data_IF_314952218297
#
_entry.id   IF_314952218297
#
_cell.length_a   1.000
_cell.length_b   1.000
_cell.length_c   1.000
_cell.angle_alpha   90.00
_cell.angle_beta   90.00
_cell.angle_gamma   90.00
#
_symmetry.space_group_name_H-M   'P 1'
#
loop_
_entity.id
_entity.type
_entity.pdbx_description
1 polymer ?
#
# COMPACT_ATOMS: atom_id res chain seq x y z
N UNK A 1 53.97 -64.17 -4.28
CA UNK A 1 52.78 -63.77 -4.75
C UNK A 1 52.18 -62.18 -3.73
N UNK A 2 52.04 -61.01 -4.47
CA UNK A 2 51.18 -59.65 -3.64
C UNK A 2 50.09 -59.72 -3.97
N UNK A 3 49.16 -60.37 -3.75
CA UNK A 3 47.65 -60.18 -3.57
C UNK A 3 47.35 -58.74 -3.32
N UNK A 4 47.07 -57.60 -4.34
CA UNK A 4 46.92 -56.51 -4.16
C UNK A 4 45.07 -56.22 -3.64
N UNK A 5 44.51 -56.00 -2.58
CA UNK A 5 43.55 -55.50 -2.41
C UNK A 5 43.01 -54.56 -3.00
N UNK A 6 42.03 -54.58 -3.77
CA UNK A 6 41.54 -52.98 -4.52
C UNK A 6 40.59 -52.70 -3.15
N UNK A 7 40.47 -51.45 -2.37
CA UNK A 7 39.56 -50.81 -1.69
C UNK A 7 38.39 -50.13 -2.21
N UNK A 8 37.43 -50.65 -2.46
CA UNK A 8 36.44 -49.91 -3.03
C UNK A 8 35.85 -48.54 -2.33
N UNK A 9 35.92 -47.74 -2.14
CA UNK A 9 35.41 -46.59 -1.55
C UNK A 9 34.27 -45.78 -1.81
N UNK A 10 33.14 -46.21 -1.61
CA UNK A 10 31.49 -45.64 -2.09
C UNK A 10 31.82 -44.09 -2.00
N UNK A 11 31.86 -43.65 -2.71
CA UNK A 11 31.65 -41.70 -3.37
C UNK A 11 30.00 -41.94 -2.41
N UNK A 12 29.60 -41.34 -1.82
CA UNK A 12 28.57 -40.74 -1.20
C UNK A 12 28.11 -39.33 -1.65
N UNK A 13 27.57 -39.10 -2.68
CA UNK A 13 27.31 -38.67 -3.41
C UNK A 13 25.97 -37.43 -2.29
N UNK A 14 26.46 -36.53 -1.51
CA UNK A 14 25.40 -35.63 -0.96
C UNK A 14 24.92 -34.88 -1.90
N UNK A 15 23.55 -35.19 -2.26
CA UNK A 15 22.38 -34.49 -2.73
C UNK A 15 22.30 -33.28 -2.10
N UNK A 16 22.75 -31.98 -2.71
CA UNK A 16 22.47 -30.69 -1.93
C UNK A 16 21.31 -30.38 -2.18
N UNK A 17 20.17 -30.29 -1.55
CA UNK A 17 18.94 -29.68 -2.03
C UNK A 17 18.39 -28.34 -1.71
N UNK A 18 19.05 -27.48 -2.64
CA UNK A 18 19.19 -26.21 -2.51
C UNK A 18 17.22 -26.10 -2.33
N UNK A 19 17.35 -25.68 -1.31
CA UNK A 19 16.18 -24.61 -0.47
C UNK A 19 16.03 -22.81 -1.47
N UNK A 20 14.78 -23.00 -2.45
CA UNK A 20 14.77 -22.22 -2.93
C UNK A 20 13.97 -20.90 -2.27
N UNK A 21 14.79 -19.98 -1.28
CA UNK A 21 13.73 -19.26 -0.51
C UNK A 21 13.08 -18.69 -1.65
N UNK A 22 11.64 -18.65 -2.11
CA UNK A 22 10.58 -17.33 -2.67
C UNK A 22 10.51 -16.41 -1.80
N UNK A 23 11.54 -15.51 -2.70
CA UNK A 23 10.85 -13.62 -2.16
C UNK A 23 10.15 -13.91 -2.47
N UNK A 24 9.31 -13.42 -1.37
CA UNK A 24 7.74 -12.77 -1.14
C UNK A 24 7.74 -11.21 -1.56
N UNK A 25 7.57 -11.39 -3.07
CA UNK A 25 7.50 -9.42 -3.57
C UNK A 25 6.41 -8.44 -2.67
N UNK A 26 6.91 -7.77 -1.91
CA UNK A 26 6.08 -6.94 -0.98
C UNK A 26 5.77 -6.01 -1.77
N UNK A 27 3.87 -5.67 -1.63
CA UNK A 27 3.31 -4.83 -2.51
C UNK A 27 4.02 -3.70 -2.66
N UNK A 28 4.15 -2.80 -3.80
CA UNK A 28 5.01 -1.57 -4.25
C UNK A 28 4.16 -0.75 -3.77
N UNK A 29 3.77 -0.05 -2.49
CA UNK A 29 3.26 0.81 -1.95
C UNK A 29 4.22 2.26 -1.87
N UNK A 30 3.90 3.01 -2.23
CA UNK A 30 5.05 4.46 -2.48
C UNK A 30 4.21 5.14 -0.87
N UNK A 31 2.88 5.00 -0.44
CA UNK A 31 2.65 5.81 0.86
C UNK A 31 3.24 5.45 2.05
N UNK A 32 3.71 6.28 2.45
CA UNK A 32 4.50 6.11 3.88
C UNK A 32 3.29 6.01 4.99
N UNK A 33 4.12 4.67 5.56
CA UNK A 33 3.25 4.30 6.93
C UNK A 33 2.49 5.37 7.60
N UNK A 34 2.75 6.49 7.61
CA UNK A 34 1.91 7.51 8.75
C UNK A 34 1.03 8.25 7.93
N UNK A 35 0.64 8.23 6.42
CA UNK A 35 -0.15 8.38 5.71
C UNK A 35 -1.23 7.70 5.67
N UNK A 36 -0.72 6.10 5.67
CA UNK A 36 -1.76 5.33 5.72
C UNK A 36 -2.73 5.31 7.19
N UNK A 37 -1.66 4.96 8.51
CA UNK A 37 -2.63 4.88 9.65
C UNK A 37 -2.99 6.41 10.25
N UNK A 38 -2.79 7.39 9.17
CA UNK A 38 -3.68 9.05 9.43
C UNK A 38 -5.21 9.05 8.82
N UNK A 39 -5.05 8.28 7.54
CA UNK A 39 -6.38 7.49 6.87
C UNK A 39 -7.21 6.73 7.52
N UNK A 40 -6.66 5.91 8.56
CA UNK A 40 -7.19 4.45 8.75
C UNK A 40 -8.17 5.48 9.99
N UNK A 41 -7.60 5.99 10.76
CA UNK A 41 -7.84 6.76 11.92
C UNK A 41 -9.26 7.74 11.43
N UNK A 42 -8.90 8.37 10.56
CA UNK A 42 -10.05 9.35 10.30
C UNK A 42 -11.18 8.70 9.60
N UNK A 43 -11.20 7.42 8.69
CA UNK A 43 -11.96 6.45 8.25
C UNK A 43 -12.56 5.73 9.62
N UNK A 44 -11.95 5.15 9.82
CA UNK A 44 -12.22 4.70 11.43
C UNK A 44 -13.35 5.70 12.00
N UNK A 45 -12.90 6.98 12.78
CA UNK A 45 -14.09 7.93 12.93
C UNK A 45 -15.23 8.47 12.83
N UNK A 46 -15.04 8.39 11.16
CA UNK A 46 -16.44 8.19 10.57
C UNK A 46 -17.27 6.98 10.57
N UNK A 47 -16.58 5.77 10.04
CA UNK A 47 -17.52 4.48 10.36
C UNK A 47 -17.50 4.06 11.39
N UNK A 48 -16.85 4.39 12.67
CA UNK A 48 -16.83 3.75 14.05
C UNK A 48 -15.23 2.44 14.56
N UNK A 49 -14.82 2.22 15.32
CA UNK A 49 -13.91 1.90 15.85
C UNK A 49 -13.69 0.79 16.32
N UNK A 50 -14.60 0.02 15.25
CA UNK A 50 -14.81 -1.67 15.27
C UNK A 50 -13.73 -2.18 14.18
N UNK A 51 -13.42 -3.77 14.88
CA UNK A 51 -12.38 -4.20 13.82
C UNK A 51 -12.72 -4.54 12.73
N UNK A 52 -14.02 -4.95 12.65
CA UNK A 52 -14.52 -4.99 11.06
C UNK A 52 -13.77 -3.64 9.84
N UNK A 53 -14.29 -2.56 10.54
CA UNK A 53 -14.22 -0.86 9.96
C UNK A 53 -12.39 -0.54 10.15
N UNK A 54 -12.38 -0.99 10.81
CA UNK A 54 -9.91 -1.61 10.59
C UNK A 54 -9.93 -2.27 9.26
N UNK A 55 -10.20 -3.30 9.32
CA UNK A 55 -10.32 -3.65 7.85
C UNK A 55 -10.54 -3.51 6.75
N UNK A 56 -11.60 -2.29 6.83
CA UNK A 56 -12.58 -1.82 5.69
C UNK A 56 -11.74 -0.83 5.32
N UNK A 57 -11.33 0.05 6.30
CA UNK A 57 -10.42 1.41 6.15
C UNK A 57 -8.94 1.30 5.86
N UNK A 58 -8.85 0.14 5.88
CA UNK A 58 -7.15 -0.34 5.73
C UNK A 58 -7.09 -0.59 4.19
N UNK A 59 -8.39 -1.35 3.78
CA UNK A 59 -8.69 -1.91 2.36
C UNK A 59 -8.51 -0.85 1.29
N UNK A 60 -9.38 0.40 2.44
CA UNK A 60 -9.55 1.48 1.52
C UNK A 60 -8.24 2.10 1.02
N UNK A 61 -7.35 2.44 1.77
CA UNK A 61 -5.77 3.37 1.98
C UNK A 61 -4.90 2.49 0.40
N UNK A 62 -5.25 1.15 0.91
CA UNK A 62 -4.18 0.28 -0.02
C UNK A 62 -4.86 0.57 -1.60
N UNK A 63 -6.03 0.14 -2.20
CA UNK A 63 -6.70 0.45 -2.76
C UNK A 63 -6.90 2.17 -3.51
N UNK A 64 -6.50 3.12 -2.84
CA UNK A 64 -6.69 4.42 -3.34
C UNK A 64 -4.84 4.27 -3.26
N UNK A 65 -4.12 4.04 -2.29
CA UNK A 65 -2.80 3.88 -3.14
C UNK A 65 -2.47 3.26 -4.51
N UNK A 66 -3.03 2.10 -5.11
CA UNK A 66 -3.06 1.44 -6.15
C UNK A 66 -3.56 2.33 -7.50
N UNK A 67 -4.78 3.19 -7.18
CA UNK A 67 -5.04 4.25 -8.26
C UNK A 67 -4.33 5.96 -8.58
N UNK A 68 -3.92 5.84 -7.21
CA UNK A 68 -2.74 7.48 -7.20
C UNK A 68 -1.99 7.53 -6.46
N UNK A 69 -0.28 7.44 -7.01
CA UNK A 69 0.72 7.97 -6.56
C UNK A 69 1.11 8.82 -5.53
N UNK A 70 1.53 8.82 -4.36
CA UNK A 70 1.34 9.39 -3.20
C UNK A 70 1.76 10.86 -3.06
N UNK A 71 2.19 11.02 -3.85
CA UNK A 71 2.67 12.88 -4.22
C UNK A 71 1.15 13.56 -4.88
N UNK A 72 0.22 12.87 -5.73
CA UNK A 72 -0.99 13.41 -5.75
C UNK A 72 -1.91 13.33 -4.88
N UNK A 73 -1.63 11.88 -4.46
CA UNK A 73 -2.56 12.15 -2.70
C UNK A 73 -2.38 12.99 -1.70
N UNK A 74 -1.06 13.37 -1.66
CA UNK A 74 -0.59 14.55 -0.58
C UNK A 74 -1.11 15.66 -0.91
N UNK A 75 -0.90 16.25 -1.64
CA UNK A 75 -1.46 17.45 -3.01
C UNK A 75 -2.68 17.28 -2.75
N UNK A 76 -3.17 16.56 -3.40
CA UNK A 76 -5.19 16.40 -3.21
C UNK A 76 -5.81 17.13 -2.08
N UNK A 77 -5.15 15.72 -0.95
CA UNK A 77 -5.47 16.02 0.68
C UNK A 77 -5.17 17.43 1.08
N UNK A 78 -3.99 17.56 0.87
CA UNK A 78 -3.64 19.15 1.48
C UNK A 78 -4.59 20.29 0.85
N UNK A 79 -4.74 20.62 -0.93
CA UNK A 79 -5.91 21.14 -0.94
C UNK A 79 -7.32 20.92 -0.30
N UNK A 80 -7.84 20.08 -0.36
CA UNK A 80 -9.07 19.73 -0.12
C UNK A 80 -9.31 19.97 1.69
N UNK A 81 -8.17 19.73 2.46
CA UNK A 81 -8.11 20.30 3.92
C UNK A 81 -8.38 21.15 4.00
N UNK A 82 -7.78 22.54 3.31
CA UNK A 82 -7.77 23.92 2.74
C UNK A 82 -9.37 24.62 2.92
N UNK A 83 -9.54 23.72 1.48
CA UNK A 83 -11.20 24.15 0.81
C UNK A 83 -12.07 23.92 2.29
N UNK A 84 -12.41 22.78 2.45
CA UNK A 84 -12.74 22.62 4.03
C UNK A 84 -12.91 23.32 4.89
N UNK A 85 -11.92 24.03 4.94
CA UNK A 85 -11.97 25.22 6.46
C UNK A 85 -12.33 26.69 6.09
N UNK A 86 -12.63 26.76 4.78
CA UNK A 86 -12.89 27.83 3.97
C UNK A 86 -12.37 29.30 4.40
N UNK A 87 -12.94 30.49 3.68
CA UNK A 87 -12.34 31.50 4.10
C UNK A 87 -12.06 32.38 3.38
N UNK A 88 -11.65 33.78 2.90
CA UNK A 88 -11.15 34.21 1.84
C UNK A 88 -9.66 33.34 1.40
N UNK A 89 -9.07 32.88 2.15
CA UNK A 89 -7.82 31.86 1.36
C UNK A 89 -8.31 30.41 0.46
N UNK A 90 -9.55 30.54 0.42
CA UNK A 90 -9.81 29.10 -0.67
C UNK A 90 -10.09 29.99 -2.30
N UNK A 91 -9.85 31.28 -2.21
CA UNK A 91 -10.46 31.81 -3.39
C UNK A 91 -9.20 31.11 -4.73
N UNK A 92 -8.26 31.07 -4.16
CA UNK A 92 -6.67 30.60 -5.26
C UNK A 92 -7.18 29.20 -5.45
N UNK A 93 -7.26 28.48 -4.65
CA UNK A 93 -7.31 27.01 -4.55
C UNK A 93 -8.60 26.90 -5.43
N UNK A 94 -9.83 27.70 -6.00
CA UNK A 94 -11.16 26.86 -7.33
C UNK A 94 -10.17 27.34 -8.19
N UNK A 95 -9.10 27.69 -8.38
CA UNK A 95 -8.42 27.44 -10.16
C UNK A 95 -8.42 25.62 -10.19
N UNK A 96 -9.08 25.98 -11.38
CA UNK A 96 -9.22 24.44 -12.40
C UNK A 96 -8.47 23.20 -11.87
N UNK A 97 -7.15 23.78 -12.31
CA UNK A 97 -6.20 22.43 -11.92
C UNK A 97 -5.96 21.88 -10.84
N UNK A 98 -6.55 22.53 -9.89
CA UNK A 98 -6.22 22.59 -8.21
C UNK A 98 -7.92 21.22 -8.03
N UNK A 99 -8.87 21.78 -8.53
CA UNK A 99 -10.24 21.13 -8.59
C UNK A 99 -9.85 19.84 -8.85
N UNK A 100 -9.30 19.67 -10.13
CA UNK A 100 -8.79 18.41 -11.13
C UNK A 100 -8.18 17.45 -10.13
N UNK A 101 -7.23 17.93 -9.78
CA UNK A 101 -6.54 16.91 -8.56
C UNK A 101 -7.35 16.67 -7.53
N UNK A 102 -8.37 16.94 -6.80
CA UNK A 102 -9.62 16.81 -5.54
C UNK A 102 -10.23 15.85 -6.31
N UNK A 103 -11.01 16.34 -7.46
CA UNK A 103 -11.72 15.27 -8.01
C UNK A 103 -10.95 13.46 -8.81
N UNK A 104 -9.96 13.85 -8.77
CA UNK A 104 -8.90 12.58 -9.49
C UNK A 104 -9.18 11.66 -7.53
N UNK A 105 -8.89 12.27 -6.56
CA UNK A 105 -8.78 12.06 -5.10
C UNK A 105 -9.95 11.54 -5.13
N UNK A 106 -11.20 12.05 -5.16
CA UNK A 106 -12.48 11.50 -4.52
C UNK A 106 -13.00 10.75 -5.47
N UNK A 107 -12.41 10.78 -6.88
CA UNK A 107 -13.04 8.97 -7.79
C UNK A 107 -12.40 8.06 -7.31
N UNK A 108 -10.84 8.04 -6.84
CA UNK A 108 -10.08 6.87 -6.22
C UNK A 108 -10.85 6.49 -4.56
N UNK A 109 -11.14 7.22 -3.88
CA UNK A 109 -11.75 7.34 -2.94
C UNK A 109 -13.63 6.34 -2.42
N UNK A 110 -13.98 6.73 -3.59
CA UNK A 110 -15.54 6.12 -4.24
C UNK A 110 -15.04 5.13 -4.62
N UNK A 111 -13.75 4.83 -5.79
CA UNK A 111 -13.62 3.67 -6.17
C UNK A 111 -12.98 2.44 -4.84
N UNK A 112 -12.46 3.12 -3.97
CA UNK A 112 -12.03 1.87 -3.11
C UNK A 112 -13.03 1.10 -1.96
N UNK A 113 -14.14 2.91 -1.64
CA UNK A 113 -15.40 2.49 -0.95
C UNK A 113 -16.19 0.95 -1.67
N UNK A 114 -16.68 0.97 -2.78
CA UNK A 114 -17.55 0.28 -3.52
C UNK A 114 -16.34 -0.97 -3.17
N UNK A 115 -15.35 -1.42 -3.36
CA UNK A 115 -14.32 -2.40 -3.21
C UNK A 115 -14.58 -3.03 -1.59
N UNK A 116 -14.37 -1.87 -0.71
CA UNK A 116 -13.96 -2.32 0.80
C UNK A 116 -15.13 -2.70 1.36
N UNK A 117 -16.44 -1.74 1.22
CA UNK A 117 -17.58 -1.51 1.99
C UNK A 117 -18.76 -2.18 1.54
#
# INVERSE_FOLDING_TARGET
MIKRVAALFPVISVLASAVQAVAVELPKNDYPTIARADYVFACMQVNGQSRDNLFRCSCSIDKISELLPYAAYEEAETVMSVVLKGGEKVAPLQYKPLQDKIKRLKKAQVEAELRCF
#
